data_IF_192528185352
#
_entry.id   IF_192528185352
#
_cell.length_a   1.000
_cell.length_b   1.000
_cell.length_c   1.000
_cell.angle_alpha   90.00
_cell.angle_beta   90.00
_cell.angle_gamma   90.00
#
_symmetry.space_group_name_H-M   'P 1'
#
loop_
_entity.id
_entity.type
_entity.pdbx_description
1 polymer ?
#
# COMPACT_ATOMS: atom_id res chain seq x y z
N UNK A 1 1.02 13.91 48.24
CA UNK A 1 1.97 13.23 48.26
C UNK A 1 0.94 11.80 48.66
N UNK A 2 0.73 10.61 47.96
CA UNK A 2 0.63 9.22 47.76
C UNK A 2 -0.93 9.08 46.84
N UNK A 3 -0.52 9.35 45.95
CA UNK A 3 -0.50 8.80 44.73
C UNK A 3 -0.07 8.28 43.65
N UNK A 4 1.35 7.88 44.42
CA UNK A 4 2.44 7.00 43.32
C UNK A 4 2.42 5.69 43.41
N UNK A 5 1.18 5.64 43.20
CA UNK A 5 0.55 3.66 43.53
C UNK A 5 -0.37 3.63 42.62
N UNK A 6 -0.96 3.84 41.51
CA UNK A 6 -1.55 3.53 40.39
C UNK A 6 -0.63 3.72 39.32
N UNK A 7 1.07 3.31 39.47
CA UNK A 7 2.15 2.83 38.56
C UNK A 7 2.09 1.64 38.32
N UNK A 8 0.84 0.68 38.71
CA UNK A 8 0.89 -1.00 38.48
C UNK A 8 -0.30 -1.06 36.94
N UNK A 9 -1.29 -0.35 36.90
CA UNK A 9 -1.50 -0.06 35.37
C UNK A 9 -0.57 -0.20 34.26
N UNK A 10 0.65 0.21 34.80
CA UNK A 10 1.44 0.41 33.72
C UNK A 10 2.34 -0.73 32.90
N UNK A 11 1.61 -1.86 33.19
CA UNK A 11 2.13 -3.04 33.11
C UNK A 11 1.52 -4.07 32.01
N UNK A 12 0.23 -3.72 31.62
CA UNK A 12 -0.12 -4.42 30.86
C UNK A 12 -0.81 -4.15 29.13
N UNK A 13 0.30 -2.89 28.41
CA UNK A 13 0.38 -2.84 27.33
C UNK A 13 1.57 -3.28 27.08
N UNK A 14 2.11 -3.86 27.65
CA UNK A 14 3.91 -4.35 27.60
C UNK A 14 3.63 -5.61 26.91
N UNK A 15 2.55 -6.02 26.03
CA UNK A 15 3.15 -7.10 25.26
C UNK A 15 2.88 -6.58 23.95
N UNK A 16 3.95 -5.73 23.61
CA UNK A 16 4.39 -5.50 22.27
C UNK A 16 5.06 -7.22 22.18
N UNK A 17 4.22 -7.84 21.73
CA UNK A 17 4.27 -9.27 21.12
C UNK A 17 4.96 -8.40 19.11
N UNK A 18 6.40 -8.87 19.58
CA UNK A 18 7.05 -8.98 17.87
C UNK A 18 6.04 -8.81 16.68
N UNK A 19 5.01 -7.85 16.69
CA UNK A 19 3.95 -7.54 15.33
C UNK A 19 5.24 -7.25 14.07
N UNK A 20 5.62 -7.96 13.39
CA UNK A 20 6.28 -7.51 12.25
C UNK A 20 5.69 -5.66 12.04
N UNK A 21 6.91 -5.12 11.84
CA UNK A 21 6.44 -3.82 10.89
C UNK A 21 5.34 -3.96 9.77
N UNK A 22 5.68 -5.42 9.38
CA UNK A 22 4.69 -5.44 8.05
C UNK A 22 3.05 -5.57 8.24
N UNK A 23 2.85 -6.17 9.26
CA UNK A 23 1.45 -6.65 9.76
C UNK A 23 1.19 -5.33 10.28
N UNK A 24 2.02 -4.02 11.23
CA UNK A 24 1.23 -2.99 11.25
C UNK A 24 1.20 -1.83 9.98
N UNK A 25 2.30 -1.70 8.92
CA UNK A 25 1.83 -1.50 8.27
C UNK A 25 0.49 -1.42 7.35
N UNK A 26 0.26 -3.08 7.39
CA UNK A 26 -0.97 -3.96 6.83
C UNK A 26 -2.08 -3.37 7.43
N UNK A 27 -2.44 -3.44 8.89
CA UNK A 27 -2.87 -3.46 9.75
C UNK A 27 -3.39 -1.96 9.67
N UNK A 28 -2.68 -0.63 9.51
CA UNK A 28 -2.73 0.64 8.82
C UNK A 28 -3.47 1.10 7.42
N UNK A 29 -2.77 0.13 6.69
CA UNK A 29 -3.48 0.26 5.17
C UNK A 29 -5.10 -0.48 5.52
N UNK A 30 -5.32 -1.56 6.34
CA UNK A 30 -6.45 -1.59 6.22
C UNK A 30 -7.59 -1.03 7.19
N UNK A 31 -6.79 -0.43 8.29
CA UNK A 31 -7.61 1.07 8.94
C UNK A 31 -8.17 2.37 7.75
N UNK A 32 -7.05 2.64 7.14
CA UNK A 32 -7.27 3.44 6.24
C UNK A 32 -8.21 2.86 4.58
N UNK A 33 -8.09 1.82 5.00
CA UNK A 33 -9.46 1.14 3.70
C UNK A 33 -10.70 0.91 4.16
N UNK A 34 -10.70 0.91 5.54
CA UNK A 34 -12.07 0.56 6.37
C UNK A 34 -12.68 2.33 5.80
N UNK A 35 -11.90 2.94 6.41
CA UNK A 35 -12.73 4.62 5.70
C UNK A 35 -12.77 4.70 4.88
N UNK A 36 -12.30 4.04 3.58
CA UNK A 36 -12.25 4.66 2.43
C UNK A 36 -13.87 3.56 1.73
N UNK A 37 -13.88 2.34 2.55
CA UNK A 37 -15.50 1.71 3.05
C UNK A 37 -16.51 2.87 2.50
N UNK A 38 -16.45 3.99 3.72
CA UNK A 38 -17.56 4.67 3.80
C UNK A 38 -17.89 5.42 2.48
N UNK A 39 -17.09 5.86 1.41
CA UNK A 39 -17.19 5.62 0.06
C UNK A 39 -17.87 5.02 -1.15
N UNK A 40 -17.83 3.72 -0.34
CA UNK A 40 -19.06 2.54 -1.17
C UNK A 40 -20.23 3.15 -1.18
N UNK A 41 -20.49 3.87 -0.47
CA UNK A 41 -21.70 4.94 -0.52
C UNK A 41 -22.33 5.24 -1.93
N UNK A 42 -20.99 5.75 -2.38
CA UNK A 42 -20.65 6.44 -4.44
C UNK A 42 -20.60 4.72 -5.38
N UNK A 43 -20.41 3.81 -4.71
CA UNK A 43 -20.40 2.51 -5.50
C UNK A 43 -21.89 1.84 -5.74
N UNK A 44 -23.37 2.63 -5.64
CA UNK A 44 -24.80 2.13 -5.84
C UNK A 44 -25.18 3.08 -7.02
N UNK A 45 -23.80 4.15 -7.26
CA UNK A 45 -23.93 5.09 -8.86
C UNK A 45 -23.72 3.75 -9.90
N UNK A 46 -22.93 3.88 -9.73
CA UNK A 46 -22.15 2.88 -10.75
C UNK A 46 -23.20 1.59 -11.57
N UNK A 47 -24.24 0.85 -10.48
CA UNK A 47 -24.54 -0.46 -10.50
C UNK A 47 -26.16 -0.01 -11.60
N UNK A 48 -26.55 0.84 -12.15
CA UNK A 48 -27.78 1.28 -12.73
C UNK A 48 -27.73 1.10 -14.18
N UNK A 49 -26.13 1.31 -15.33
CA UNK A 49 -25.95 1.25 -16.75
C UNK A 49 -25.08 0.38 -17.25
N UNK A 50 -24.87 -0.82 -16.87
CA UNK A 50 -24.20 -1.59 -17.09
C UNK A 50 -25.64 -2.65 -18.11
N UNK A 51 -25.89 -2.81 -19.04
CA UNK A 51 -26.94 -3.11 -20.21
C UNK A 51 -26.48 -3.63 -21.61
N UNK A 52 -26.28 -4.55 -21.90
CA UNK A 52 -25.98 -5.04 -22.89
C UNK A 52 -25.26 -4.53 -24.45
N UNK A 53 -23.99 -5.30 -25.04
CA UNK A 53 -23.84 -5.69 -26.13
C UNK A 53 -23.46 -7.35 -26.66
N UNK A 54 -23.97 -7.78 -27.48
CA UNK A 54 -23.60 -9.27 -28.44
C UNK A 54 -22.29 -9.38 -29.10
N UNK A 55 -22.15 -10.55 -29.45
CA UNK A 55 -20.60 -10.84 -30.33
C UNK A 55 -21.08 -11.77 -31.09
N UNK A 56 -20.78 -11.37 -33.04
CA UNK A 56 -20.83 -12.24 -33.87
C UNK A 56 -18.93 -13.14 -33.92
N UNK A 57 -19.63 -14.56 -34.58
CA UNK A 57 -18.95 -15.04 -34.79
C UNK A 57 -17.38 -15.21 -35.61
N UNK A 58 -16.04 -15.96 -34.92
CA UNK A 58 -15.57 -16.69 -35.71
C UNK A 58 -13.60 -16.60 -37.03
N UNK A 59 -13.02 -16.62 -35.93
CA UNK A 59 -11.78 -16.93 -37.12
C UNK A 59 -10.78 -18.16 -36.65
N UNK A 60 -10.33 -18.77 -37.77
CA UNK A 60 -9.42 -19.97 -37.33
C UNK A 60 -8.54 -19.88 -36.39
N UNK A 61 -8.15 -21.46 -36.12
CA UNK A 61 -7.32 -21.46 -35.05
C UNK A 61 -5.87 -21.18 -34.72
N UNK A 62 -5.34 -20.36 -34.73
CA UNK A 62 -4.21 -19.95 -34.09
C UNK A 62 -3.42 -20.91 -32.87
N UNK A 63 -3.07 -21.80 -32.28
CA UNK A 63 -2.56 -22.35 -31.63
C UNK A 63 -2.57 -20.88 -30.45
N UNK A 64 -3.44 -20.84 -29.37
CA UNK A 64 -3.53 -20.29 -28.99
C UNK A 64 -2.53 -20.26 -27.78
N UNK A 65 -1.25 -19.10 -26.85
CA UNK A 65 -0.78 -19.64 -25.86
C UNK A 65 -1.72 -20.32 -25.00
N UNK A 66 -0.60 -21.15 -24.06
CA UNK A 66 -1.85 -21.62 -22.95
C UNK A 66 -2.11 -20.97 -21.34
N UNK A 67 -3.43 -20.61 -21.80
CA UNK A 67 -3.85 -19.42 -21.08
C UNK A 67 -3.68 -19.72 -19.48
N UNK A 68 -2.78 -18.73 -19.55
CA UNK A 68 -2.13 -18.39 -18.13
C UNK A 68 -2.51 -18.82 -16.96
N UNK A 69 -2.15 -19.98 -15.77
CA UNK A 69 -2.49 -20.40 -14.99
C UNK A 69 -2.71 -19.30 -14.07
N UNK A 70 -3.48 -19.13 -13.00
CA UNK A 70 -3.95 -18.58 -12.19
C UNK A 70 -2.76 -17.67 -11.47
N UNK A 71 -2.12 -18.79 -10.84
CA UNK A 71 -1.18 -18.32 -10.25
C UNK A 71 0.27 -17.56 -11.16
N UNK A 72 0.24 -17.84 -12.17
CA UNK A 72 0.95 -17.29 -13.46
C UNK A 72 0.84 -16.04 -13.67
N UNK A 73 -0.46 -15.54 -13.56
CA UNK A 73 -0.81 -14.36 -14.07
C UNK A 73 -1.43 -13.31 -12.50
N UNK A 74 -1.29 -14.27 -11.26
CA UNK A 74 -0.70 -13.25 -9.89
C UNK A 74 0.64 -13.32 -10.12
N UNK A 75 1.22 -14.20 -10.55
CA UNK A 75 2.85 -13.75 -10.37
C UNK A 75 3.12 -12.47 -11.20
N UNK A 76 2.69 -12.38 -12.65
CA UNK A 76 2.86 -11.32 -13.30
C UNK A 76 2.37 -10.23 -12.67
N UNK A 77 0.82 -9.96 -11.92
CA UNK A 77 0.55 -8.97 -11.67
C UNK A 77 1.50 -8.15 -10.34
N UNK A 78 2.38 -9.38 -9.62
CA UNK A 78 2.94 -9.33 -8.40
C UNK A 78 4.23 -8.01 -8.96
N UNK A 79 4.68 -8.75 -9.92
CA UNK A 79 5.91 -8.20 -10.47
C UNK A 79 5.77 -6.85 -11.08
N UNK A 80 4.73 -6.59 -11.50
CA UNK A 80 4.05 -5.30 -12.60
C UNK A 80 3.69 -4.19 -11.01
N UNK A 81 2.85 -4.91 -10.40
CA UNK A 81 2.76 -4.00 -9.52
C UNK A 81 3.94 -3.49 -8.13
N UNK A 82 4.49 -4.39 -8.22
CA UNK A 82 5.62 -3.69 -6.99
C UNK A 82 6.63 -4.10 -7.42
N UNK A 83 6.93 -3.18 -8.36
CA UNK A 83 8.61 -2.70 -8.91
C UNK A 83 9.46 -2.26 -7.71
N UNK A 84 8.71 -1.68 -6.84
CA UNK A 84 9.76 -1.23 -5.72
C UNK A 84 10.15 -2.28 -4.68
N UNK A 85 9.66 -3.89 -4.84
CA UNK A 85 9.84 -4.47 -3.88
C UNK A 85 11.70 -5.06 -4.97
N UNK A 86 12.26 -5.80 -4.42
CA UNK A 86 13.34 -6.46 -4.32
C UNK A 86 12.57 -7.76 -5.08
N UNK A 87 13.23 -8.50 -5.72
CA UNK A 87 13.21 -10.06 -6.76
C UNK A 87 12.72 -11.32 -5.94
N UNK A 88 13.35 -11.36 -4.91
CA UNK A 88 13.17 -12.29 -3.78
C UNK A 88 11.89 -11.99 -2.56
N UNK A 89 11.58 -10.30 -2.48
CA UNK A 89 10.30 -9.89 -1.16
C UNK A 89 9.26 -9.93 -2.49
N UNK A 90 9.16 -9.83 -3.76
CA UNK A 90 8.26 -10.33 -4.74
C UNK A 90 8.00 -11.81 -4.78
N UNK A 91 8.70 -12.69 -4.56
CA UNK A 91 9.00 -14.28 -4.59
C UNK A 91 8.21 -14.33 -3.24
N UNK A 92 8.85 -13.64 -2.24
CA UNK A 92 7.93 -14.07 -0.84
C UNK A 92 6.54 -13.75 -1.14
N UNK A 93 6.16 -12.67 -1.68
CA UNK A 93 4.61 -12.08 -1.45
C UNK A 93 3.79 -13.17 -1.89
N UNK A 94 4.45 -13.47 -3.66
CA UNK A 94 3.81 -14.27 -4.32
C UNK A 94 3.42 -15.42 -3.56
N UNK A 95 4.64 -16.43 -3.22
CA UNK A 95 4.24 -17.50 -2.61
C UNK A 95 3.45 -17.50 -1.00
N UNK A 96 3.37 -16.28 -0.21
CA UNK A 96 2.52 -16.08 0.76
C UNK A 96 0.99 -16.13 0.09
N UNK A 97 0.78 -15.33 -0.79
CA UNK A 97 -0.75 -15.15 -1.66
C UNK A 97 -1.37 -16.96 -1.77
N UNK A 98 -0.06 -17.55 -2.78
CA UNK A 98 -0.68 -18.88 -2.99
C UNK A 98 -0.77 -19.92 -1.63
N UNK A 99 -0.14 -19.36 -1.08
CA UNK A 99 -0.25 -20.38 0.07
C UNK A 99 -1.50 -20.20 0.99
N UNK A 100 -2.31 -18.70 1.01
CA UNK A 100 -3.36 -18.07 1.49
C UNK A 100 -4.28 -18.91 0.71
N UNK A 101 -4.35 -18.83 -0.76
CA UNK A 101 -5.01 -19.02 -2.00
C UNK A 101 -5.52 -20.85 -1.76
N UNK A 102 -4.90 -21.74 -1.38
CA UNK A 102 -4.62 -23.00 -1.54
C UNK A 102 -5.13 -23.49 0.07
N UNK A 103 -5.42 -22.81 1.56
CA UNK A 103 -5.79 -23.10 2.16
C UNK A 103 -7.06 -23.33 2.21
N UNK A 104 -7.76 -24.52 2.64
CA UNK A 104 -8.96 -24.76 2.54
C UNK A 104 -10.56 -24.29 3.45
N UNK A 105 -9.38 -23.29 4.49
CA UNK A 105 -10.10 -22.54 4.96
C UNK A 105 -10.42 -21.24 4.64
N UNK A 106 -9.97 -20.89 3.14
CA UNK A 106 -10.06 -19.70 2.51
C UNK A 106 -10.50 -19.96 1.12
N UNK A 107 -10.99 -21.51 1.21
CA UNK A 107 -11.66 -21.62 -0.34
C UNK A 107 -13.44 -20.95 -0.83
N UNK A 108 -14.22 -20.97 0.06
CA UNK A 108 -15.23 -20.00 0.42
C UNK A 108 -14.77 -18.79 -0.48
N UNK A 109 -14.05 -18.11 0.06
CA UNK A 109 -13.44 -16.58 0.01
C UNK A 109 -12.24 -16.01 -0.83
N UNK A 110 -11.77 -17.50 -1.51
CA UNK A 110 -10.73 -17.16 -2.77
C UNK A 110 -11.34 -15.97 -3.74
N UNK A 111 -12.14 -16.15 -4.33
CA UNK A 111 -11.95 -15.23 -5.34
C UNK A 111 -12.05 -13.95 -4.70
N UNK A 112 -13.19 -13.40 -3.74
CA UNK A 112 -12.89 -12.05 -3.31
C UNK A 112 -11.73 -11.87 -2.73
N UNK A 113 -10.55 -12.58 -2.50
CA UNK A 113 -9.27 -12.70 -1.81
C UNK A 113 -8.46 -11.35 -2.99
N UNK A 114 -8.86 -13.02 -4.39
CA UNK A 114 -8.30 -12.48 -5.70
C UNK A 114 -8.29 -11.26 -6.26
N UNK A 115 -9.82 -10.49 -6.45
CA UNK A 115 -10.16 -9.04 -6.34
C UNK A 115 -9.99 -8.06 -5.72
N UNK A 116 -9.61 -8.94 -4.48
CA UNK A 116 -8.95 -7.75 -3.45
C UNK A 116 -7.81 -7.05 -3.80
N UNK A 117 -6.73 -8.37 -3.77
CA UNK A 117 -5.74 -8.42 -3.86
C UNK A 117 -5.34 -7.49 -5.44
N UNK A 118 -6.35 -7.88 -6.36
CA UNK A 118 -5.97 -7.43 -7.86
C UNK A 118 -6.29 -5.78 -7.72
N UNK A 119 -7.38 -5.37 -7.29
CA UNK A 119 -7.71 -4.15 -7.06
C UNK A 119 -6.23 -3.38 -6.39
N UNK A 120 -5.96 -3.74 -5.39
CA UNK A 120 -4.99 -3.21 -4.55
C UNK A 120 -3.82 -2.97 -5.21
N UNK A 121 -2.54 -4.29 -5.96
CA UNK A 121 -2.02 -4.02 -7.08
C UNK A 121 -1.96 -3.33 -8.21
N UNK A 122 -3.31 -2.91 -8.58
CA UNK A 122 -3.32 -2.10 -9.48
C UNK A 122 -3.61 -0.73 -9.04
N UNK A 123 -4.16 -0.38 -7.91
CA UNK A 123 -4.12 1.18 -7.29
C UNK A 123 -1.79 1.19 -7.07
N UNK A 124 -1.62 0.26 -6.78
CA UNK A 124 0.32 0.43 -6.35
C UNK A 124 0.67 0.97 -7.53
N UNK A 125 0.23 0.05 -8.87
CA UNK A 125 0.75 0.45 -10.09
C UNK A 125 0.90 1.64 -10.42
N UNK A 126 -0.18 1.99 -10.37
CA UNK A 126 -0.28 3.46 -11.19
C UNK A 126 -0.14 4.63 -10.26
N UNK A 127 -0.55 4.52 -8.79
CA UNK A 127 0.01 5.17 -7.89
C UNK A 127 1.68 5.50 -8.32
N UNK A 128 2.11 4.40 -8.30
CA UNK A 128 3.57 4.20 -8.70
C UNK A 128 4.64 5.12 -10.11
N UNK A 129 3.37 4.81 -10.89
CA UNK A 129 3.80 5.37 -12.31
C UNK A 129 3.61 6.74 -12.60
N UNK A 130 2.29 7.20 -11.80
CA UNK A 130 1.87 8.99 -11.37
C UNK A 130 3.18 9.32 -10.66
N UNK A 131 3.40 8.61 -9.67
CA UNK A 131 4.47 9.21 -8.75
C UNK A 131 5.91 9.51 -9.83
N UNK A 132 6.08 8.46 -10.66
CA UNK A 132 7.47 8.51 -11.57
C UNK A 132 7.09 9.47 -12.35
N UNK A 133 6.23 9.97 -12.97
CA UNK A 133 5.88 10.97 -14.14
C UNK A 133 5.56 12.16 -13.84
N UNK A 134 5.95 12.59 -12.26
CA UNK A 134 6.28 13.78 -11.42
C UNK A 134 7.70 14.61 -11.83
N UNK A 135 7.27 16.09 -12.48
CA UNK A 135 8.01 16.99 -13.12
C UNK A 135 8.78 16.95 -11.63
N UNK A 136 10.37 17.64 -12.00
CA UNK A 136 11.16 18.44 -10.66
C UNK A 136 10.16 19.43 -10.13
N UNK A 137 9.91 20.18 -10.68
CA UNK A 137 8.87 21.54 -10.34
C UNK A 137 7.44 21.02 -9.58
N UNK A 138 7.07 19.82 -9.66
CA UNK A 138 6.00 19.24 -8.58
C UNK A 138 6.08 18.47 -7.82
N UNK A 139 7.59 17.75 -8.16
CA UNK A 139 8.16 16.94 -6.91
C UNK A 139 8.19 18.50 -5.74
N UNK A 140 8.90 19.75 -5.66
CA UNK A 140 8.89 20.85 -5.13
C UNK A 140 7.88 20.78 -4.00
N UNK A 141 6.65 21.08 -5.10
CA UNK A 141 5.80 21.92 -4.55
C UNK A 141 4.88 20.81 -3.97
N UNK A 142 5.07 19.37 -3.73
CA UNK A 142 4.41 18.51 -3.09
C UNK A 142 5.72 18.82 -1.85
N UNK A 143 6.86 18.94 -1.99
CA UNK A 143 7.69 18.93 -0.71
C UNK A 143 7.48 19.84 0.23
N UNK A 144 6.82 21.08 -1.06
CA UNK A 144 7.16 22.55 -0.09
C UNK A 144 5.54 22.30 0.95
N UNK A 145 4.61 21.97 0.33
CA UNK A 145 3.46 21.63 1.48
C UNK A 145 3.39 20.21 2.27
N UNK A 146 3.70 19.44 1.65
CA UNK A 146 4.25 18.53 2.98
C UNK A 146 5.30 19.04 4.13
N UNK A 147 5.90 19.59 3.98
CA UNK A 147 7.04 20.19 4.75
C UNK A 147 6.01 21.58 5.69
N UNK A 148 4.57 22.06 4.81
CA UNK A 148 3.94 23.17 6.04
C UNK A 148 2.78 21.66 7.06
N UNK A 149 2.61 20.79 6.90
CA UNK A 149 2.03 19.82 7.49
C UNK A 149 3.01 19.38 8.06
N UNK A 150 4.22 18.92 7.68
CA UNK A 150 5.54 18.65 8.97
C UNK A 150 5.36 19.83 10.05
N UNK A 151 5.86 20.76 9.85
CA UNK A 151 5.98 21.99 11.00
C UNK A 151 4.74 21.89 11.64
N UNK A 152 3.34 21.33 11.51
CA UNK A 152 2.24 21.69 12.46
C UNK A 152 2.75 20.24 13.38
N UNK A 153 3.18 18.98 13.23
CA UNK A 153 3.27 18.23 13.62
C UNK A 153 4.13 18.45 15.53
N UNK A 154 4.01 17.64 16.56
CA UNK A 154 4.68 17.40 17.79
C UNK A 154 5.81 17.37 17.28
N UNK A 155 7.05 17.21 17.95
CA UNK A 155 8.50 17.40 17.72
C UNK A 155 9.15 16.01 17.81
N UNK A 156 8.41 15.24 18.54
CA UNK A 156 8.13 13.54 18.35
C UNK A 156 8.03 13.22 17.08
N UNK A 157 6.61 13.36 16.94
CA UNK A 157 5.95 12.67 15.36
C UNK A 157 6.87 13.37 14.29
N UNK A 158 7.29 14.85 14.19
CA UNK A 158 8.40 14.86 13.37
C UNK A 158 9.85 14.27 13.17
N UNK A 159 10.50 13.41 14.41
CA UNK A 159 11.83 12.96 14.49
C UNK A 159 11.57 11.57 13.86
N UNK A 160 10.21 11.31 14.40
CA UNK A 160 10.10 9.46 13.56
C UNK A 160 9.91 9.88 12.62
N UNK A 161 9.11 10.79 11.98
CA UNK A 161 9.16 10.95 10.42
C UNK A 161 10.14 11.26 9.49
N UNK A 162 11.02 11.94 10.16
CA UNK A 162 12.48 12.24 9.72
C UNK A 162 13.54 10.96 9.62
N UNK A 163 13.32 9.96 9.71
CA UNK A 163 13.75 8.52 10.69
C UNK A 163 13.03 7.82 9.44
N UNK A 164 12.19 7.97 9.46
CA UNK A 164 11.54 7.30 8.08
C UNK A 164 12.09 7.61 6.88
N UNK A 165 12.08 8.80 6.75
CA UNK A 165 12.60 9.13 5.49
C UNK A 165 13.67 8.86 4.90
N UNK A 166 14.51 8.71 5.82
CA UNK A 166 16.21 8.54 5.68
C UNK A 166 16.38 7.38 5.49
N UNK A 167 15.36 6.53 5.87
CA UNK A 167 14.97 4.91 5.84
C UNK A 167 14.65 4.95 4.02
N UNK A 168 13.90 5.67 3.48
CA UNK A 168 13.78 5.45 2.32
C UNK A 168 11.92 4.95 2.50
N UNK A 169 10.82 5.65 2.20
CA UNK A 169 9.61 4.89 1.91
C UNK A 169 9.42 4.02 1.06
N UNK A 170 8.78 2.77 1.14
CA UNK A 170 8.91 1.77 -0.17
C UNK A 170 7.71 2.13 -1.12
N UNK A 171 7.84 2.23 -2.34
CA UNK A 171 7.09 2.78 -3.42
C UNK A 171 7.52 3.92 -3.71
N UNK A 172 7.73 4.67 -2.81
CA UNK A 172 7.88 6.34 -3.37
C UNK A 172 9.35 6.19 -4.23
N UNK A 173 9.25 7.26 -5.12
CA UNK A 173 10.49 7.54 -6.07
C UNK A 173 11.64 7.85 -4.84
N UNK A 174 13.07 7.92 -5.31
CA UNK A 174 13.60 8.00 -4.68
C UNK A 174 14.10 9.60 -4.90
N UNK A 175 14.10 10.39 -5.85
CA UNK A 175 13.93 11.70 -6.51
C UNK A 175 12.70 12.45 -5.19
N UNK A 176 12.14 11.99 -5.44
CA UNK A 176 10.91 12.42 -4.07
C UNK A 176 11.35 12.49 -2.60
N UNK A 177 11.44 11.18 -2.49
CA UNK A 177 12.14 11.05 -0.90
C UNK A 177 13.26 12.20 -0.44
N UNK A 178 14.22 12.32 -1.46
CA UNK A 178 15.46 12.91 -1.29
C UNK A 178 15.36 14.48 -1.75
N UNK A 179 14.18 14.82 -1.96
CA UNK A 179 13.19 16.43 -1.80
C UNK A 179 12.93 16.48 -0.56
N UNK A 180 12.07 16.05 -0.37
CA UNK A 180 11.07 15.61 1.03
C UNK A 180 12.10 15.43 2.02
N UNK A 181 13.31 14.77 2.22
CA UNK A 181 14.40 15.12 3.30
C UNK A 181 15.27 16.32 3.55
N UNK A 182 15.15 17.10 2.28
CA UNK A 182 15.57 17.62 2.42
C UNK A 182 15.14 19.16 2.50
N UNK A 183 14.14 19.44 2.30
CA UNK A 183 12.60 20.37 3.25
C UNK A 183 12.59 20.58 4.48
N UNK A 184 12.37 18.59 5.11
CA UNK A 184 12.52 18.57 6.44
C UNK A 184 13.43 18.43 7.39
N UNK A 185 14.37 18.26 6.65
CA UNK A 185 15.65 18.93 7.34
C UNK A 185 16.33 19.94 7.57
N UNK A 186 15.44 20.86 6.54
CA UNK A 186 15.98 22.60 6.39
C UNK A 186 14.82 23.05 7.65
N UNK A 187 13.56 22.04 7.78
CA UNK A 187 12.35 22.98 8.83
C UNK A 187 12.63 22.71 10.49
N UNK A 188 13.95 21.80 10.39
CA UNK A 188 14.02 20.98 11.66
C UNK A 188 14.73 22.21 12.70
N UNK A 189 14.44 22.27 13.66
CA UNK A 189 14.93 23.33 14.65
C UNK A 189 16.29 23.27 14.78
N UNK A 190 17.20 24.14 14.38
CA UNK A 190 18.41 23.67 14.41
C UNK A 190 18.79 23.75 16.31
N UNK A 191 19.33 22.73 17.06
CA UNK A 191 19.88 22.58 18.31
C UNK A 191 20.67 23.31 18.58
#
# INVERSE_FOLDING_TARGET
>A
MRLFAAALLAIWCAAAVAADPLVIFLLRMLRDQVISSAIESGVEAARRESKAVGIPPVAAPRTAPPAATEGQWLRGLVDESFVHLSAQQREELHASLMRILNDPKHAAARATIITEFTRQAIAMRDAHRQLSRLSAQEMQAIATEARREYEQLPAEQRQQMLQVLQHGIPGMPRALNDVMLAEFSAAAPRR
#
